data_IF_186989803582
#
_entry.id   IF_186989803582
#
_cell.length_a   1.000
_cell.length_b   1.000
_cell.length_c   1.000
_cell.angle_alpha   90.00
_cell.angle_beta   90.00
_cell.angle_gamma   90.00
#
_symmetry.space_group_name_H-M   'P 1'
#
loop_
_entity.id
_entity.type
_entity.pdbx_description
1 polymer ?
#
# COMPACT_ATOMS: atom_id res chain seq x y z
N UNK A 1 3.87 -12.95 -2.21
CA UNK A 1 3.17 -13.88 -3.19
C UNK A 1 1.59 -12.66 -2.73
N UNK A 2 1.15 -12.22 -3.60
CA UNK A 2 -0.31 -11.23 -3.52
C UNK A 2 -1.13 -11.51 -3.44
N UNK A 3 -2.11 -10.71 -2.21
CA UNK A 3 -2.69 -10.30 -1.13
C UNK A 3 -4.14 -11.36 -2.70
N UNK A 4 -4.92 -12.31 -1.94
CA UNK A 4 -6.30 -12.90 -2.61
C UNK A 4 -7.67 -11.71 -2.91
N UNK A 5 -7.43 -10.41 -2.10
CA UNK A 5 -8.44 -9.83 -1.93
C UNK A 5 -7.48 -8.57 -2.50
N UNK A 6 -8.47 -7.40 -3.07
CA UNK A 6 -7.58 -6.47 -3.50
C UNK A 6 -6.87 -5.33 -2.48
N UNK A 7 -6.02 -4.79 -2.46
CA UNK A 7 -5.40 -4.20 -2.03
C UNK A 7 -6.08 -3.06 -1.02
N UNK A 8 -7.25 -2.70 -1.90
CA UNK A 8 -7.95 -1.42 -0.97
C UNK A 8 -9.09 -2.07 -0.07
N UNK A 9 -9.43 -2.98 -0.51
CA UNK A 9 -10.68 -3.90 0.76
C UNK A 9 -9.73 -4.19 1.79
N UNK A 10 -8.31 -5.01 1.79
CA UNK A 10 -7.45 -5.20 2.95
C UNK A 10 -6.98 -3.95 3.50
N UNK A 11 -7.06 -2.41 2.90
CA UNK A 11 -6.60 -1.26 4.02
C UNK A 11 -7.36 -0.59 4.27
N UNK A 12 -8.43 -0.64 4.13
CA UNK A 12 -9.83 0.18 4.34
C UNK A 12 -10.67 -0.85 5.57
N UNK A 13 -10.22 -2.32 5.39
CA UNK A 13 -11.06 -2.96 6.59
C UNK A 13 -9.91 -3.13 7.68
N UNK A 14 -8.41 -2.62 7.87
CA UNK A 14 -7.48 -2.64 8.63
C UNK A 14 -7.92 -1.10 9.24
N UNK A 15 -7.68 -0.27 8.67
CA UNK A 15 -7.97 1.13 9.04
C UNK A 15 -9.44 1.38 10.00
N UNK A 16 -10.26 0.77 9.76
CA UNK A 16 -11.46 0.62 10.48
C UNK A 16 -11.44 0.08 11.66
N UNK A 17 -10.37 -1.22 11.66
CA UNK A 17 -10.03 -2.00 13.09
C UNK A 17 -9.65 -0.37 13.73
N UNK A 18 -8.47 -0.41 13.17
CA UNK A 18 -7.45 0.52 13.85
C UNK A 18 -8.10 1.88 14.78
N UNK A 19 -9.02 2.43 14.07
CA UNK A 19 -10.24 3.33 13.82
C UNK A 19 -10.95 2.83 15.73
N UNK A 20 -11.45 1.73 15.98
CA UNK A 20 -12.09 1.09 16.41
C UNK A 20 -11.36 0.96 17.59
N UNK A 21 -9.83 0.58 17.68
CA UNK A 21 -8.52 0.58 19.05
C UNK A 21 -8.74 1.97 20.05
N UNK A 22 -9.12 3.04 19.20
CA UNK A 22 -8.70 4.16 19.97
C UNK A 22 -7.34 4.61 20.52
N UNK A 23 -6.45 3.80 20.21
CA UNK A 23 -4.73 3.71 20.48
C UNK A 23 -4.67 5.06 21.10
N UNK A 24 -4.51 6.01 20.03
CA UNK A 24 -3.92 6.99 20.94
C UNK A 24 -4.71 8.05 21.64
N UNK A 25 -6.29 7.69 21.95
CA UNK A 25 -6.82 8.41 23.08
C UNK A 25 -6.35 7.26 24.02
N UNK A 26 -6.14 6.38 24.60
CA UNK A 26 -5.26 5.90 25.33
C UNK A 26 -3.82 5.68 25.63
N UNK A 27 -2.82 6.85 25.45
CA UNK A 27 -2.03 7.22 25.07
C UNK A 27 -1.01 6.07 24.86
N UNK A 28 -2.04 5.97 23.68
CA UNK A 28 -0.91 4.47 22.78
C UNK A 28 -0.76 5.15 21.53
N UNK A 29 0.01 6.28 21.26
CA UNK A 29 0.45 7.02 20.03
C UNK A 29 1.67 5.92 18.87
N UNK A 30 2.66 5.57 19.62
CA UNK A 30 3.27 4.93 18.62
C UNK A 30 3.10 3.93 18.49
N UNK A 31 1.84 3.05 19.06
CA UNK A 31 1.46 1.73 18.71
C UNK A 31 0.42 2.37 17.43
N UNK A 32 -0.48 3.69 17.78
CA UNK A 32 -1.51 3.93 16.59
C UNK A 32 -0.57 4.04 15.22
N UNK A 33 0.48 4.76 15.56
CA UNK A 33 1.07 5.07 14.36
C UNK A 33 1.89 3.91 13.76
N UNK A 34 2.68 2.78 14.59
CA UNK A 34 3.10 1.69 14.45
C UNK A 34 2.31 1.53 13.16
N UNK A 35 1.03 0.50 13.63
CA UNK A 35 0.02 0.36 12.93
C UNK A 35 -0.96 0.89 11.61
N UNK A 36 -1.15 2.12 11.61
CA UNK A 36 -1.15 3.10 11.28
C UNK A 36 -0.30 3.19 9.96
N UNK A 37 0.91 3.23 9.75
CA UNK A 37 2.30 3.50 9.18
C UNK A 37 2.00 2.39 8.26
N UNK A 38 2.04 1.07 8.97
CA UNK A 38 1.97 -0.16 8.40
C UNK A 38 0.78 -0.87 7.33
N UNK A 39 -0.27 -0.21 7.53
CA UNK A 39 -1.39 -0.62 7.22
C UNK A 39 -1.46 0.76 5.38
N UNK A 40 -0.67 1.64 5.72
CA UNK A 40 -0.29 2.54 4.19
C UNK A 40 1.07 1.76 3.47
N UNK A 41 1.50 1.32 3.99
CA UNK A 41 2.79 0.97 3.50
C UNK A 41 2.91 -0.58 2.70
N UNK A 42 1.73 -1.31 3.94
CA UNK A 42 1.18 -2.82 2.76
C UNK A 42 0.37 -2.37 1.68
N UNK A 43 -0.47 -1.20 1.63
CA UNK A 43 -1.22 -1.07 0.80
C UNK A 43 -0.83 -0.35 -0.70
N UNK A 44 0.20 0.53 -0.29
CA UNK A 44 1.12 1.19 -1.42
C UNK A 44 1.77 -0.17 -1.88
N UNK A 45 2.74 -0.85 -1.49
CA UNK A 45 3.34 -2.15 -1.73
C UNK A 45 2.33 -3.01 -2.53
N UNK A 46 0.76 -3.68 -2.41
CA UNK A 46 0.53 -4.50 -3.02
C UNK A 46 -0.52 -3.85 -3.74
N UNK A 47 -0.54 -1.99 -3.94
CA UNK A 47 -1.18 -1.20 -5.04
C UNK A 47 -0.54 -0.77 -6.04
N UNK A 48 0.84 -0.96 -5.67
CA UNK A 48 1.53 -0.23 -6.80
C UNK A 48 3.27 -1.07 -7.10
N UNK A 49 3.35 -2.56 -6.68
CA UNK A 49 3.78 -3.76 -6.76
C UNK A 49 6.02 -2.37 -6.49
N UNK A 50 5.52 -1.97 -5.70
CA UNK A 50 6.78 -1.27 -4.60
C UNK A 50 6.96 -2.26 -3.40
N UNK A 51 8.24 -2.29 -2.63
CA UNK A 51 8.74 -2.21 -2.00
C UNK A 51 8.82 -1.34 -0.70
N UNK A 52 7.43 -0.89 -0.13
CA UNK A 52 7.18 0.09 0.42
C UNK A 52 7.40 -0.42 2.08
N UNK A 53 7.35 -1.19 2.35
CA UNK A 53 7.53 -1.99 3.70
C UNK A 53 9.25 -1.57 3.82
N UNK A 54 9.93 -2.46 3.30
CA UNK A 54 11.79 -2.59 3.25
C UNK A 54 12.47 -0.69 3.55
N UNK A 55 11.17 -0.06 2.70
CA UNK A 55 11.95 0.90 2.78
C UNK A 55 11.90 2.12 3.89
N UNK A 56 12.76 2.82 4.56
CA UNK A 56 12.54 3.67 5.67
C UNK A 56 11.22 5.25 5.07
N UNK A 57 11.12 5.74 5.80
CA UNK A 57 10.12 6.69 5.88
C UNK A 57 10.50 7.93 4.78
N UNK A 58 11.71 8.07 4.82
CA UNK A 58 12.59 9.25 3.90
C UNK A 58 12.85 7.92 2.11
N UNK A 59 13.30 6.91 2.26
CA UNK A 59 12.85 6.39 0.88
C UNK A 59 11.71 6.31 0.52
N UNK A 60 10.94 5.97 0.93
CA UNK A 60 9.43 5.62 0.37
C UNK A 60 9.15 6.98 -0.22
N UNK A 61 9.31 8.28 0.22
CA UNK A 61 8.36 9.11 -0.19
C UNK A 61 9.18 9.83 -1.30
N UNK A 62 10.59 10.10 -1.41
CA UNK A 62 11.67 9.76 -2.80
C UNK A 62 11.02 9.11 -3.38
N UNK A 63 10.94 7.66 -3.35
CA UNK A 63 10.52 7.18 -4.60
C UNK A 63 9.19 6.82 -5.25
N UNK A 64 8.04 7.56 -4.26
CA UNK A 64 6.81 8.03 -4.59
C UNK A 64 6.64 9.49 -5.29
N UNK A 65 7.71 10.04 -4.79
CA UNK A 65 7.57 11.62 -5.31
C UNK A 65 8.25 11.80 -6.87
N UNK A 66 8.91 10.57 -7.46
CA UNK A 66 9.63 10.61 -8.63
C UNK A 66 8.79 9.73 -9.51
N UNK A 67 7.75 8.89 -8.98
CA UNK A 67 6.96 7.75 -9.85
C UNK A 67 6.01 8.50 -10.40
N UNK A 68 5.44 9.38 -9.45
CA UNK A 68 3.70 9.98 -10.07
C UNK A 68 2.67 9.13 -10.05
N UNK A 69 3.24 7.89 -9.39
CA UNK A 69 2.20 7.01 -8.87
C UNK A 69 0.59 8.18 -8.22
N UNK A 70 0.98 8.82 -7.36
CA UNK A 70 -0.17 9.50 -6.83
C UNK A 70 -0.18 10.91 -6.95
N UNK A 71 -1.19 11.84 -6.75
CA UNK A 71 -1.43 12.79 -6.58
C UNK A 71 -0.85 13.59 -6.16
N UNK A 72 -0.50 15.32 -6.32
CA UNK A 72 0.40 15.42 -5.22
C UNK A 72 -0.12 16.01 -3.55
N UNK A 73 -1.94 15.87 -3.81
CA UNK A 73 -2.49 16.35 -2.31
C UNK A 73 -2.15 14.67 -1.53
N UNK A 74 -2.37 13.37 -2.32
CA UNK A 74 -2.07 12.68 -1.75
C UNK A 74 -0.55 12.31 -0.96
N UNK A 75 0.25 12.57 -1.88
CA UNK A 75 1.31 13.10 -0.95
C UNK A 75 1.83 13.77 -0.11
N UNK A 76 1.29 14.53 -0.48
CA UNK A 76 1.17 15.59 0.92
C UNK A 76 0.82 15.09 2.32
N UNK A 77 -0.64 14.39 2.35
CA UNK A 77 -1.10 13.66 3.16
C UNK A 77 -0.51 12.61 3.87
N UNK A 78 0.60 11.59 2.79
CA UNK A 78 1.23 10.58 3.13
C UNK A 78 2.03 10.95 3.83
N UNK A 79 3.25 12.16 3.62
CA UNK A 79 4.41 13.18 3.74
C UNK A 79 4.50 13.23 5.20
N UNK A 80 2.77 13.68 5.58
CA UNK A 80 2.45 13.97 7.14
C UNK A 80 2.02 13.20 7.95
N UNK A 81 1.73 11.85 7.20
CA UNK A 81 1.45 10.84 8.14
C UNK A 81 2.45 9.78 8.70
N UNK A 82 4.00 9.92 7.61
CA UNK A 82 4.74 9.11 8.11
C UNK A 82 5.82 9.95 8.67
N UNK A 83 6.09 11.30 8.57
CA UNK A 83 6.46 12.02 9.27
C UNK A 83 6.36 12.01 10.75
N UNK A 84 5.17 12.33 11.15
CA UNK A 84 4.43 12.18 12.41
C UNK A 84 4.20 10.73 13.16
N UNK A 85 4.40 9.91 12.09
CA UNK A 85 4.42 8.21 12.75
C UNK A 85 6.20 8.33 13.09
N UNK A 86 7.24 8.80 12.18
CA UNK A 86 8.41 8.33 12.97
C UNK A 86 8.62 9.42 14.22
N UNK A 87 7.89 10.57 14.31
CA UNK A 87 8.54 11.49 15.53
C UNK A 87 7.88 10.56 16.44
N UNK A 88 6.56 10.19 16.78
CA UNK A 88 5.55 9.18 17.75
C UNK A 88 6.33 8.30 17.76
N UNK A 89 7.59 7.37 17.13
CA UNK A 89 7.78 5.87 17.46
C UNK A 89 8.75 6.34 17.49
N UNK A 90 9.79 7.36 17.36
CA UNK A 90 11.50 7.19 18.00
C UNK A 90 11.81 8.37 18.67
N UNK A 91 11.37 9.70 18.80
CA UNK A 91 11.56 10.60 19.17
C UNK A 91 10.53 11.31 20.49
N UNK A 92 9.39 10.06 20.72
CA UNK A 92 9.19 10.30 21.79
C UNK A 92 7.66 11.17 21.68
N UNK A 93 7.51 11.69 20.66
CA UNK A 93 6.73 13.11 20.38
C UNK A 93 5.06 12.32 20.55
N UNK A 94 4.15 13.51 21.17
CA UNK A 94 2.91 13.00 21.14
C UNK A 94 2.30 13.77 20.14
N UNK A 95 1.76 13.90 19.04
CA UNK A 95 1.01 14.33 18.09
C UNK A 95 -0.22 15.05 18.89
N UNK A 96 -1.19 15.95 18.53
CA UNK A 96 -2.06 16.23 18.91
C UNK A 96 -3.25 15.88 18.61
N UNK A 97 -4.64 15.67 19.32
CA UNK A 97 -5.91 15.03 19.27
C UNK A 97 -6.32 15.35 17.89
N UNK A 98 -5.93 15.92 17.15
CA UNK A 98 -6.47 17.00 15.59
C UNK A 98 -6.01 16.15 14.40
N UNK A 99 -4.26 16.18 14.47
CA UNK A 99 -3.43 15.72 13.69
C UNK A 99 -3.44 13.98 14.47
N UNK A 100 -3.56 13.48 14.89
CA UNK A 100 -3.88 11.74 15.11
C UNK A 100 -5.54 11.43 13.97
N UNK A 101 -6.27 12.18 14.70
CA UNK A 101 -7.53 12.21 13.63
C UNK A 101 -7.54 12.72 12.19
N UNK A 102 -6.69 13.59 11.64
CA UNK A 102 -6.28 14.15 10.51
C UNK A 102 -5.57 12.64 9.60
N UNK A 103 -4.15 12.16 10.34
CA UNK A 103 -3.70 11.21 10.08
C UNK A 103 -4.46 10.24 9.68
N UNK A 104 -5.23 9.59 10.24
CA UNK A 104 -6.27 8.65 10.08
C UNK A 104 -7.10 9.02 8.43
N UNK A 105 -7.85 10.10 8.96
CA UNK A 105 -8.70 11.02 7.46
C UNK A 105 -7.82 10.84 6.27
N UNK A 106 -6.71 11.17 6.49
CA UNK A 106 -5.52 11.46 5.70
C UNK A 106 -5.70 9.67 5.18
N UNK A 107 -5.27 8.78 5.94
CA UNK A 107 -4.89 7.42 5.39
C UNK A 107 -6.11 7.15 4.62
N UNK A 108 -7.38 6.81 5.23
CA UNK A 108 -8.90 6.73 4.39
C UNK A 108 -8.59 7.19 3.01
N UNK A 109 -8.69 8.98 3.03
CA UNK A 109 -8.45 9.57 1.73
C UNK A 109 -7.36 9.18 0.60
N UNK A 110 -6.13 8.29 1.10
CA UNK A 110 -5.28 7.93 0.52
C UNK A 110 -5.90 6.76 -0.35
N UNK A 111 -6.40 5.76 0.49
CA UNK A 111 -6.74 4.67 -0.19
C UNK A 111 -7.89 4.66 -1.13
N UNK A 112 -9.24 5.62 -0.68
CA UNK A 112 -10.41 5.53 -1.35
C UNK A 112 -9.96 6.51 -2.81
N UNK A 113 -9.22 7.23 -3.52
CA UNK A 113 -8.81 8.07 -4.03
C UNK A 113 -7.52 7.50 -4.68
N UNK A 114 -7.32 6.36 -4.50
CA UNK A 114 -6.23 5.63 -5.26
C UNK A 114 -6.69 4.37 -5.69
N UNK A 115 -7.90 3.69 -5.25
CA UNK A 115 -8.54 2.99 -5.84
C UNK A 115 -8.66 2.60 -7.75
N UNK A 116 -8.05 1.59 -8.05
CA UNK A 116 -8.04 1.09 -9.52
C UNK A 116 -9.64 1.47 -9.85
N UNK A 117 -9.34 2.65 -11.12
CA UNK A 117 -10.47 2.68 -12.05
C UNK A 117 -10.58 1.76 -13.04
N UNK A 118 -12.25 1.74 -13.23
CA UNK A 118 -12.29 0.70 -14.49
C UNK A 118 -11.48 0.59 -15.47
N UNK A 119 -10.98 1.20 -16.06
CA UNK A 119 -10.02 1.48 -17.51
C UNK A 119 -8.31 0.74 -16.84
N UNK A 120 -8.60 1.23 -15.54
CA UNK A 120 -7.07 0.89 -15.35
C UNK A 120 -6.90 -1.11 -15.29
N UNK A 121 -8.09 -1.39 -14.48
CA UNK A 121 -8.54 -2.82 -14.59
C UNK A 121 -8.74 -3.50 -15.28
N UNK A 122 -8.97 -3.28 -16.82
CA UNK A 122 -9.02 -3.63 -18.12
C UNK A 122 -7.69 -3.65 -18.45
N UNK A 123 -6.90 -2.76 -18.20
CA UNK A 123 -5.56 -2.88 -18.32
C UNK A 123 -4.57 -3.99 -17.87
N UNK A 124 -5.01 -3.85 -16.31
CA UNK A 124 -4.35 -5.36 -15.73
C UNK A 124 -4.95 -6.66 -15.57
N UNK A 125 -6.02 -6.60 -16.29
CA UNK A 125 -6.51 -8.05 -16.88
C UNK A 125 -5.93 -8.57 -18.23
N UNK A 126 -5.66 -7.76 -18.94
CA UNK A 126 -4.83 -8.22 -20.24
C UNK A 126 -3.12 -7.95 -20.11
N UNK A 127 -2.99 -7.28 -19.16
CA UNK A 127 -1.05 -8.08 -18.80
C UNK A 127 -0.98 -9.29 -18.09
N UNK A 128 -1.74 -9.78 -17.30
CA UNK A 128 -2.03 -10.88 -16.51
C UNK A 128 -1.96 -11.77 -17.37
N UNK A 129 -2.92 -11.81 -18.35
CA UNK A 129 -3.46 -12.83 -19.30
C UNK A 129 -2.40 -13.21 -20.43
N UNK A 130 -1.28 -12.19 -20.72
CA UNK A 130 -0.38 -12.83 -21.44
C UNK A 130 0.91 -13.42 -20.96
N UNK A 131 1.06 -13.38 -19.56
CA UNK A 131 2.15 -14.13 -18.45
C UNK A 131 1.69 -16.07 -18.56
N UNK A 132 0.35 -15.91 -18.67
CA UNK A 132 0.17 -17.22 -18.89
C UNK A 132 -0.15 -18.25 -19.75
N UNK A 133 0.60 -17.40 -20.97
CA UNK A 133 0.77 -18.92 -22.31
C UNK A 133 2.14 -18.65 -22.93
N UNK A 134 3.09 -18.18 -22.01
CA UNK A 134 4.57 -18.74 -22.59
C UNK A 134 5.25 -20.13 -22.41
N UNK A 135 4.34 -21.11 -21.47
CA UNK A 135 5.05 -22.27 -20.85
C UNK A 135 4.36 -23.72 -21.25
N UNK A 136 3.84 -23.65 -22.51
CA UNK A 136 3.13 -24.69 -23.09
C UNK A 136 3.84 -25.49 -24.45
N UNK A 137 4.74 -25.18 -24.81
CA UNK A 137 5.50 -25.01 -26.31
C UNK A 137 7.01 -25.88 -26.46
N UNK A 138 7.33 -26.89 -25.23
CA UNK A 138 8.52 -27.77 -25.01
C UNK A 138 7.86 -29.00 -24.57
N UNK A 139 6.97 -29.96 -24.63
CA UNK A 139 7.13 -31.41 -25.03
C UNK A 139 6.41 -31.96 -25.71
N UNK A 140 6.63 -32.15 -27.11
CA UNK A 140 6.07 -33.56 -27.53
C UNK A 140 7.11 -33.16 -29.05
N UNK A 141 8.18 -33.32 -29.00
CA UNK A 141 8.49 -33.92 -30.52
C UNK A 141 9.68 -35.17 -30.47
N UNK A 142 9.56 -36.19 -29.77
CA UNK A 142 10.20 -37.36 -30.35
C UNK A 142 9.46 -38.60 -30.47
N UNK A 143 9.09 -39.04 -31.93
CA UNK A 143 8.75 -40.04 -32.36
C UNK A 143 8.17 -40.16 -33.51
N UNK A 144 9.33 -40.46 -34.96
CA UNK A 144 8.75 -41.26 -36.36
C UNK A 144 10.26 -41.14 -36.65
N UNK A 145 10.56 -42.16 -36.19
CA UNK A 145 11.29 -43.60 -37.34
C UNK A 145 10.68 -44.57 -37.21
N UNK A 146 10.34 -45.27 -38.48
CA UNK A 146 9.84 -46.60 -38.90
C UNK A 146 9.01 -46.71 -40.29
N UNK A 147 9.73 -46.18 -41.61
CA UNK A 147 9.55 -47.21 -42.43
C UNK A 147 10.31 -46.51 -43.60
#
# INVERSE_FOLDING_TARGET
SKPKEPAHIIALRSLNKLKQKKLWQADKEKAYYSELTYILREYLENRYEISALDRTSHELLELIKHSNIIEKERFTELSQILILGDLAKFAKFKPLPDENDLSLKNAFSIVENTIPKIEDIELMVEENEIDTNSDLSETVNSKKEDK
#
